data_IF_968513243009
#
_entry.id   IF_968513243009
#
_cell.length_a   1.000
_cell.length_b   1.000
_cell.length_c   1.000
_cell.angle_alpha   90.00
_cell.angle_beta   90.00
_cell.angle_gamma   90.00
#
_symmetry.space_group_name_H-M   'P 1'
#
loop_
_entity.id
_entity.type
_entity.pdbx_description
1 polymer ?
#
# COMPACT_ATOMS: atom_id res chain seq x y z
N UNK A 1 -37.69 16.32 2.80
CA UNK A 1 -36.86 16.40 2.71
C UNK A 1 -36.30 16.19 0.70
N UNK A 2 -35.94 17.02 0.20
CA UNK A 2 -35.69 17.40 -1.24
C UNK A 2 -34.94 16.14 -1.95
N UNK A 3 -35.69 15.12 -2.74
CA UNK A 3 -35.30 14.03 -3.28
C UNK A 3 -33.90 14.71 -4.41
N UNK A 4 -33.83 16.11 -4.48
CA UNK A 4 -32.94 16.27 -5.61
C UNK A 4 -31.63 16.64 -4.38
N UNK A 5 -31.86 16.66 -2.90
CA UNK A 5 -30.50 17.05 -2.35
C UNK A 5 -29.58 15.52 -2.16
N UNK A 6 -30.24 14.71 -1.93
CA UNK A 6 -29.64 12.97 -2.01
C UNK A 6 -29.26 12.88 -3.25
N UNK A 7 -29.69 13.40 -4.58
CA UNK A 7 -29.38 12.98 -5.52
C UNK A 7 -27.88 13.79 -5.42
N UNK A 8 -28.02 14.87 -5.38
CA UNK A 8 -26.25 15.34 -5.26
C UNK A 8 -25.50 15.24 -4.39
N UNK A 9 -26.13 14.91 -3.25
CA UNK A 9 -24.84 13.86 -1.89
C UNK A 9 -24.43 12.70 -3.09
N UNK A 10 -25.40 11.83 -3.63
CA UNK A 10 -24.67 10.84 -3.93
C UNK A 10 -23.95 11.48 -5.04
N UNK A 11 -24.08 12.11 -5.59
CA UNK A 11 -23.46 12.02 -7.10
C UNK A 11 -21.94 12.73 -6.60
N UNK A 12 -21.75 13.71 -5.50
CA UNK A 12 -20.57 14.39 -5.40
C UNK A 12 -19.76 13.08 -4.26
N UNK A 13 -20.48 12.39 -3.46
CA UNK A 13 -19.64 10.75 -2.68
C UNK A 13 -19.40 10.23 -4.27
N UNK A 14 -19.94 9.50 -5.21
CA UNK A 14 -19.42 9.32 -6.25
C UNK A 14 -18.45 9.82 -7.08
N UNK A 15 -17.97 10.78 -7.53
CA UNK A 15 -17.20 12.00 -8.23
C UNK A 15 -16.06 11.65 -7.16
N UNK A 16 -16.56 11.78 -5.59
CA UNK A 16 -15.12 11.75 -4.22
C UNK A 16 -14.45 10.31 -5.22
N UNK A 17 -14.82 9.10 -4.78
CA UNK A 17 -14.49 7.93 -4.69
C UNK A 17 -13.44 7.36 -6.23
N UNK A 18 -14.46 8.10 -7.20
CA UNK A 18 -14.02 8.34 -8.81
C UNK A 18 -12.29 8.84 -8.77
N UNK A 19 -12.49 10.02 -7.86
CA UNK A 19 -11.17 10.80 -7.90
C UNK A 19 -9.65 10.13 -7.16
N UNK A 20 -10.48 9.36 -5.52
CA UNK A 20 -9.52 8.49 -5.05
C UNK A 20 -8.94 7.31 -5.73
N UNK A 21 -9.93 7.17 -6.36
CA UNK A 21 -9.23 5.45 -7.64
C UNK A 21 -8.34 6.18 -8.40
N UNK A 22 -8.59 7.47 -9.03
CA UNK A 22 -7.21 7.95 -10.28
C UNK A 22 -6.30 7.88 -9.55
N UNK A 23 -6.29 9.17 -8.26
CA UNK A 23 -5.20 9.33 -7.35
C UNK A 23 -4.40 7.75 -7.21
N UNK A 24 -5.04 7.11 -6.19
CA UNK A 24 -4.20 5.75 -6.39
C UNK A 24 -3.81 5.16 -7.06
N UNK A 25 -4.44 5.26 -8.69
CA UNK A 25 -3.96 4.27 -9.64
C UNK A 25 -2.62 5.44 -10.31
N UNK A 26 -2.39 6.43 -10.09
CA UNK A 26 -1.22 7.49 -10.21
C UNK A 26 -0.06 7.02 -9.02
N UNK A 27 -0.30 6.96 -8.03
CA UNK A 27 0.62 6.63 -6.90
C UNK A 27 1.16 4.87 -7.37
N UNK A 28 0.58 4.13 -7.72
CA UNK A 28 0.85 2.84 -8.29
C UNK A 28 1.66 3.08 -9.73
N UNK A 29 1.54 3.62 -10.66
CA UNK A 29 2.11 3.54 -11.95
C UNK A 29 3.40 4.37 -11.10
N UNK A 30 3.69 5.29 -10.13
CA UNK A 30 4.93 5.80 -9.65
C UNK A 30 5.96 4.71 -8.99
N UNK A 31 5.15 4.07 -8.05
CA UNK A 31 5.34 2.89 -7.23
C UNK A 31 5.88 1.59 -8.11
N UNK A 32 5.62 1.49 -9.28
CA UNK A 32 5.93 0.66 -10.18
C UNK A 32 7.46 1.37 -10.94
N UNK A 33 7.43 2.84 -11.53
CA UNK A 33 8.84 3.51 -12.08
C UNK A 33 9.60 2.97 -10.52
N UNK A 34 9.46 3.48 -9.19
CA UNK A 34 10.68 3.73 -8.19
C UNK A 34 11.26 2.38 -8.32
N UNK A 35 10.29 1.24 -8.25
CA UNK A 35 10.58 0.07 -7.96
C UNK A 35 11.47 -0.60 -8.85
N UNK A 36 11.19 -0.77 -9.89
CA UNK A 36 12.15 -1.22 -11.05
C UNK A 36 13.36 -0.52 -11.60
N UNK A 37 13.53 1.51 -10.92
CA UNK A 37 14.58 1.99 -10.66
C UNK A 37 15.29 2.00 -9.56
N UNK A 38 15.04 0.89 -8.90
CA UNK A 38 15.95 0.46 -7.24
C UNK A 38 15.80 1.86 -6.32
N UNK A 39 15.27 3.31 -6.93
CA UNK A 39 14.64 4.39 -5.66
C UNK A 39 13.98 4.30 -4.49
N UNK A 40 14.37 3.14 -3.63
CA UNK A 40 13.64 2.59 -2.45
C UNK A 40 13.29 3.76 -1.76
N UNK A 41 13.62 5.04 -1.33
CA UNK A 41 13.24 6.24 -0.64
C UNK A 41 12.10 6.85 -1.40
N UNK A 42 12.03 7.00 -2.62
CA UNK A 42 10.41 7.44 -3.27
C UNK A 42 9.53 6.33 -3.63
N UNK A 43 9.98 5.04 -3.75
CA UNK A 43 9.37 3.81 -3.77
C UNK A 43 8.36 4.28 -2.17
N UNK A 44 8.99 3.97 -1.36
CA UNK A 44 8.12 3.87 0.28
C UNK A 44 7.76 5.39 0.24
N UNK A 45 7.79 6.28 -0.27
CA UNK A 45 7.00 7.63 0.19
C UNK A 45 5.52 7.83 -0.54
N UNK A 46 5.88 7.04 -1.81
CA UNK A 46 4.42 6.77 -2.79
C UNK A 46 3.86 6.08 -2.06
N UNK A 47 4.28 4.56 -1.64
CA UNK A 47 3.45 3.79 -0.42
C UNK A 47 2.88 4.33 0.71
N UNK A 48 3.56 4.77 1.44
CA UNK A 48 2.96 6.18 2.45
C UNK A 48 1.84 6.63 2.07
N UNK A 49 2.15 7.44 0.64
CA UNK A 49 0.77 8.07 0.05
C UNK A 49 -0.25 7.44 -0.06
N UNK A 50 -0.48 5.93 -0.28
CA UNK A 50 -1.25 5.30 -0.67
C UNK A 50 -2.30 4.81 0.31
N UNK A 51 -1.34 4.73 1.45
CA UNK A 51 -1.95 4.45 2.76
C UNK A 51 -2.41 5.48 3.28
N UNK A 52 -2.26 6.80 3.09
CA UNK A 52 -3.28 7.86 3.74
C UNK A 52 -4.29 7.76 2.99
N UNK A 53 -4.56 7.43 1.44
CA UNK A 53 -5.85 6.81 0.64
C UNK A 53 -7.03 5.67 0.90
N UNK A 54 -6.20 4.69 1.39
CA UNK A 54 -6.55 4.17 1.94
C UNK A 54 -7.41 3.97 3.37
N UNK A 55 -6.62 4.60 4.05
CA UNK A 55 -7.10 4.59 5.63
C UNK A 55 -8.01 5.45 6.08
N UNK A 56 -8.46 6.60 5.13
CA UNK A 56 -10.29 7.21 5.47
C UNK A 56 -10.88 6.27 5.21
N UNK A 57 -11.11 4.83 4.82
CA UNK A 57 -11.83 3.53 4.73
C UNK A 57 -11.39 2.75 5.85
N UNK A 58 -10.44 2.50 7.00
CA UNK A 58 -10.43 1.75 7.79
C UNK A 58 -11.54 2.06 8.78
N UNK A 59 -12.72 1.23 9.11
CA UNK A 59 -13.78 1.21 9.55
C UNK A 59 -13.25 1.78 11.19
N UNK A 60 -13.01 2.91 12.19
CA UNK A 60 -12.39 2.90 13.32
C UNK A 60 -13.31 1.73 14.39
N UNK A 61 -14.69 0.91 13.59
CA UNK A 61 -15.12 0.32 14.01
C UNK A 61 -14.98 -0.84 14.51
N UNK A 62 -14.40 -1.74 14.24
CA UNK A 62 -13.52 -3.04 14.32
C UNK A 62 -12.86 -3.23 15.49
N UNK A 63 -13.68 -2.77 16.51
CA UNK A 63 -14.02 -3.86 17.82
C UNK A 63 -12.87 -4.81 18.09
N UNK A 64 -11.68 -4.89 18.33
CA UNK A 64 -11.46 -6.78 18.98
C UNK A 64 -12.41 -7.61 19.21
N UNK A 65 -12.62 -8.49 17.82
CA UNK A 65 -13.10 -9.63 17.72
C UNK A 65 -11.98 -10.10 18.68
N UNK A 66 -12.74 -11.19 19.52
CA UNK A 66 -12.15 -11.91 20.38
C UNK A 66 -10.74 -13.20 19.94
N UNK A 67 -10.20 -12.47 19.30
CA UNK A 67 -9.16 -13.01 19.02
C UNK A 67 -7.43 -12.24 19.45
N UNK A 68 -7.17 -12.53 20.38
CA UNK A 68 -6.29 -11.97 21.48
C UNK A 68 -4.73 -11.44 20.24
N UNK A 69 -4.35 -12.00 19.38
CA UNK A 69 -3.25 -12.42 18.18
C UNK A 69 -2.86 -11.11 17.61
N UNK A 70 -4.29 -10.64 16.63
CA UNK A 70 -4.56 -10.05 15.27
C UNK A 70 -4.16 -9.02 15.70
N UNK A 71 -2.99 -8.21 14.79
CA UNK A 71 -2.51 -6.49 15.24
C UNK A 71 -3.68 -5.97 14.45
N UNK A 72 -3.76 -4.81 14.67
CA UNK A 72 -4.67 -4.13 13.55
C UNK A 72 -3.94 -3.14 12.33
N UNK A 73 -4.71 -2.92 11.57
CA UNK A 73 -4.54 -2.68 10.03
C UNK A 73 -3.14 -1.22 10.01
N UNK A 74 -3.65 -0.26 10.94
CA UNK A 74 -2.45 0.75 11.85
C UNK A 74 -1.30 0.14 11.96
N UNK A 75 -1.56 -0.86 13.31
CA UNK A 75 -0.38 -0.95 14.06
C UNK A 75 0.63 -2.25 12.77
N UNK A 76 -0.18 -3.36 12.22
CA UNK A 76 0.34 -3.83 11.10
C UNK A 76 1.61 -2.74 10.22
N UNK A 77 0.54 -1.72 9.51
CA UNK A 77 1.24 -0.68 8.73
C UNK A 77 2.62 0.04 9.49
N UNK A 78 2.64 0.34 10.57
CA UNK A 78 3.63 0.90 11.55
C UNK A 78 4.35 -0.19 11.66
N UNK A 79 4.49 -0.79 12.00
CA UNK A 79 5.22 -2.44 11.74
C UNK A 79 6.18 -2.26 10.93
N UNK A 80 5.76 -2.67 9.66
CA UNK A 80 6.54 -2.44 7.85
C UNK A 80 7.06 -1.07 7.89
N UNK A 81 6.51 0.15 8.22
CA UNK A 81 6.92 1.15 8.18
C UNK A 81 8.25 1.35 9.32
N UNK A 82 8.52 0.98 10.64
CA UNK A 82 9.01 0.60 11.22
C UNK A 82 10.81 -0.24 10.68
N UNK A 83 10.37 -1.10 10.09
CA UNK A 83 11.56 -2.40 9.52
C UNK A 83 12.01 -1.60 7.86
N UNK A 84 11.06 -0.84 6.88
CA UNK A 84 11.73 0.10 6.13
C UNK A 84 12.71 0.66 6.66
N UNK A 85 12.37 1.96 7.52
CA UNK A 85 13.05 2.88 7.84
C UNK A 85 14.37 2.08 8.34
N UNK A 86 14.66 1.12 8.96
CA UNK A 86 15.66 0.24 9.41
C UNK A 86 16.51 0.18 7.94
N UNK A 87 15.80 -0.50 7.39
CA UNK A 87 16.41 -1.10 6.00
C UNK A 87 17.04 0.13 5.46
N UNK A 88 16.41 1.50 5.00
CA UNK A 88 17.00 2.20 4.43
C UNK A 88 18.49 2.76 4.89
N UNK A 89 18.34 2.68 6.24
CA UNK A 89 19.81 3.42 7.23
C UNK A 89 20.88 2.57 6.58
N UNK A 90 20.44 1.61 6.14
CA UNK A 90 21.86 0.42 5.86
C UNK A 90 22.15 0.81 4.24
N UNK A 91 21.78 1.68 3.86
CA UNK A 91 22.07 1.53 2.68
C UNK A 91 22.63 2.78 2.50
N UNK A 92 23.95 3.12 1.83
CA UNK A 92 25.11 3.24 1.56
C UNK A 92 25.30 4.50 0.46
N UNK A 93 25.38 5.61 0.05
CA UNK A 93 25.29 6.02 -1.43
C UNK A 93 26.50 5.81 -1.97
N UNK A 94 26.33 5.26 -3.17
CA UNK A 94 28.02 5.15 -3.91
C UNK A 94 28.46 6.57 -4.14
N UNK A 95 29.73 6.49 -3.78
CA UNK A 95 30.88 7.79 -4.25
C UNK A 95 31.09 7.55 -5.63
N UNK A 96 31.28 8.67 -6.44
CA UNK A 96 31.60 8.18 -8.08
C UNK A 96 31.07 7.43 -8.80
N UNK A 97 32.17 6.60 -9.62
CA UNK A 97 31.98 5.35 -10.83
C UNK A 97 31.96 4.14 -9.86
N UNK A 98 32.05 3.95 -8.53
CA UNK A 98 32.68 2.93 -7.65
C UNK A 98 31.25 1.67 -8.02
N UNK A 99 31.35 0.64 -8.05
CA UNK A 99 30.59 -0.73 -8.22
C UNK A 99 29.94 -0.99 -6.73
N UNK A 100 28.69 -1.48 -6.72
CA UNK A 100 28.04 -1.88 -5.39
C UNK A 100 29.07 -3.27 -4.95
N UNK A 101 29.65 -2.90 -3.63
CA UNK A 101 30.05 -4.32 -3.02
C UNK A 101 29.40 -4.93 -2.99
N UNK A 102 29.30 -6.68 -2.49
CA UNK A 102 28.42 -7.67 -2.40
C UNK A 102 27.45 -7.32 -0.90
N UNK A 103 28.15 -6.80 0.11
CA UNK A 103 27.29 -5.77 1.11
C UNK A 103 26.56 -5.00 1.01
N UNK A 104 26.77 -4.37 0.00
CA UNK A 104 25.70 -2.78 -0.50
C UNK A 104 24.84 -3.85 -1.28
N UNK A 105 25.10 -4.99 -2.25
CA UNK A 105 23.92 -5.60 -3.21
C UNK A 105 22.96 -6.33 -2.08
N UNK A 106 23.36 -6.96 -1.04
CA UNK A 106 23.05 -7.80 -0.11
C UNK A 106 21.88 -6.78 0.83
N UNK A 107 22.36 -5.48 1.31
CA UNK A 107 21.70 -4.86 1.62
C UNK A 107 20.52 -4.10 0.62
N UNK A 108 20.91 -3.60 -0.39
CA UNK A 108 19.73 -3.40 -1.55
C UNK A 108 18.16 -4.56 -1.44
N UNK A 109 19.05 -5.76 -1.88
CA UNK A 109 18.19 -6.87 -1.80
C UNK A 109 17.01 -7.19 -0.42
N UNK A 110 17.84 -6.99 0.60
CA UNK A 110 16.82 -6.84 1.66
C UNK A 110 15.83 -5.81 1.77
N UNK A 111 16.83 -4.86 1.42
CA UNK A 111 15.43 -3.44 1.58
C UNK A 111 14.32 -3.60 0.34
N UNK A 112 14.72 -3.53 -0.47
CA UNK A 112 13.41 -4.61 -1.53
C UNK A 112 12.84 -5.07 -1.32
N UNK A 113 12.64 -6.22 -0.65
CA UNK A 113 12.19 -7.55 0.66
C UNK A 113 11.54 -6.99 1.12
N UNK A 114 11.43 -5.94 2.06
CA UNK A 114 10.59 -5.40 3.15
C UNK A 114 9.73 -3.97 2.40
N UNK A 115 10.43 -3.65 1.37
CA UNK A 115 9.32 -2.36 0.78
C UNK A 115 8.39 -3.38 -0.25
N UNK A 116 8.85 -4.31 -0.38
CA UNK A 116 7.69 -5.37 -1.32
C UNK A 116 6.91 -5.95 -0.53
N UNK A 117 6.94 -6.13 0.92
CA UNK A 117 6.25 -6.71 1.83
C UNK A 117 4.98 -5.30 2.43
N UNK A 118 5.89 -4.18 2.31
CA UNK A 118 4.67 -3.32 2.71
C UNK A 118 3.77 -2.89 1.25
N UNK A 119 4.16 -3.20 0.17
CA UNK A 119 3.24 -3.16 -1.23
C UNK A 119 2.43 -4.19 -0.95
N UNK A 120 2.76 -5.21 -0.93
CA UNK A 120 1.73 -6.54 -0.96
C UNK A 120 0.88 -6.41 -0.06
N UNK A 121 1.29 -5.42 1.51
CA UNK A 121 0.22 -5.24 2.23
C UNK A 121 -1.04 -4.28 2.33
N UNK A 122 -0.51 -3.15 1.61
CA UNK A 122 -1.17 -2.00 0.97
C UNK A 122 -1.95 -2.55 -0.40
N UNK A 123 -1.65 -3.75 -1.42
CA UNK A 123 -2.60 -4.24 -2.29
C UNK A 123 -3.56 -4.93 -1.46
N UNK A 124 -3.26 -5.94 -0.70
CA UNK A 124 -3.99 -6.98 0.21
C UNK A 124 -5.59 -5.68 0.69
N UNK A 125 -4.83 -4.41 1.34
CA UNK A 125 -5.95 -3.56 1.88
C UNK A 125 -6.66 -3.02 0.88
N UNK A 126 -6.34 -2.76 -0.26
CA UNK A 126 -6.80 -2.06 -1.62
C UNK A 126 -8.18 -3.20 -2.00
N UNK A 127 -7.47 -4.34 -2.01
CA UNK A 127 -8.80 -4.97 -2.67
C UNK A 127 -9.42 -5.65 -1.53
N UNK A 128 -9.52 -5.84 -0.79
CA UNK A 128 -10.35 -5.65 0.48
C UNK A 128 -11.72 -4.32 0.88
N UNK A 129 -10.61 -3.60 0.34
CA UNK A 129 -12.14 -2.17 0.31
C UNK A 129 -12.85 -2.28 -0.93
N UNK A 130 -12.57 -3.16 -1.62
CA UNK A 130 -13.00 -3.04 -2.94
C UNK A 130 -12.68 -1.99 -4.19
N UNK A 131 -11.61 -1.68 -3.80
CA UNK A 131 -10.91 -0.26 -4.89
C UNK A 131 -9.57 -1.37 -5.70
N UNK A 132 -9.48 -2.25 -5.57
CA UNK A 132 -8.74 -3.23 -6.64
C UNK A 132 -9.54 -4.13 -7.64
N UNK A 133 -8.44 -4.88 -8.63
CA UNK A 133 -8.72 -5.93 -9.30
C UNK A 133 -9.35 -7.06 -9.36
N UNK A 134 -8.12 -7.58 -7.89
CA UNK A 134 -9.13 -9.08 -7.36
C UNK A 134 -10.35 -8.88 -6.99
N UNK A 135 -11.21 -9.25 -8.03
CA UNK A 135 -12.56 -9.84 -7.85
C UNK A 135 -12.59 -10.64 -6.01
N UNK A 136 -14.01 -10.30 -5.58
CA UNK A 136 -14.18 -11.38 -4.56
C UNK A 136 -13.84 -12.86 -4.60
N UNK A 137 -13.23 -13.35 -3.62
CA UNK A 137 -13.84 -15.03 -3.22
C UNK A 137 -14.96 -15.56 -4.13
N UNK A 138 -14.64 -15.24 -5.29
CA UNK A 138 -15.21 -16.84 -5.85
C UNK A 138 -14.28 -17.54 -6.89
N UNK A 139 -13.08 -17.56 -6.76
CA UNK A 139 -11.66 -17.95 -7.13
C UNK A 139 -11.21 -19.47 -6.61
N UNK A 140 -11.97 -19.71 -5.15
CA UNK A 140 -11.95 -20.42 -4.86
C UNK A 140 -12.55 -21.88 -5.21
N UNK A 141 -13.94 -21.39 -5.62
CA UNK A 141 -14.64 -22.41 -6.39
C UNK A 141 -14.35 -23.18 -7.83
N UNK A 142 -13.38 -22.14 -8.53
CA UNK A 142 -12.92 -22.63 -9.38
C UNK A 142 -12.22 -23.82 -10.14
N UNK A 143 -11.31 -23.65 -8.63
CA UNK A 143 -10.14 -24.56 -8.40
C UNK A 143 -10.35 -25.77 -7.77
N UNK A 144 -11.44 -25.93 -7.60
CA UNK A 144 -12.19 -27.30 -6.91
C UNK A 144 -13.61 -28.05 -8.26
N UNK A 145 -12.84 -27.49 -9.30
CA UNK A 145 -13.62 -28.58 -10.61
C UNK A 145 -12.94 -29.84 -10.05
#
# INVERSE_FOLDING_TARGET
MDSSEEEATKLSKINSASLINLRIHNLWLNVNRFASSGKYFQWNTELDRIYCELSGDIQEGSKKKKDEDKKSIPDEFKDLNEKVSEKLKELKPLKGFDKHSEDQKTNMKKTYEVILNKEIFLRKLMNKQGKGTAYEDSWDEYIKG
#
